data_IF_682777847360
#
_entry.id   IF_682777847360
#
_cell.length_a   1.000
_cell.length_b   1.000
_cell.length_c   1.000
_cell.angle_alpha   90.00
_cell.angle_beta   90.00
_cell.angle_gamma   90.00
#
_symmetry.space_group_name_H-M   'P 1'
#
loop_
_entity.id
_entity.type
_entity.pdbx_description
1 polymer ?
#
# COMPACT_ATOMS: atom_id res chain seq x y z
N UNK A 1 13.19 -9.36 -14.08
CA UNK A 1 11.35 -8.44 -12.83
C UNK A 1 10.41 -8.92 -14.05
N UNK A 2 9.38 -9.18 -13.38
CA UNK A 2 7.82 -9.79 -13.68
C UNK A 2 7.12 -8.57 -12.77
N UNK A 3 5.75 -8.48 -13.29
CA UNK A 3 5.15 -7.28 -12.85
C UNK A 3 3.55 -7.42 -13.70
N UNK A 4 2.32 -6.89 -12.86
CA UNK A 4 0.92 -6.76 -13.27
C UNK A 4 0.70 -5.98 -12.32
N UNK A 5 -0.88 -5.55 -12.79
CA UNK A 5 -1.82 -5.17 -12.18
C UNK A 5 -2.77 -5.15 -12.44
N UNK A 6 -3.89 -4.70 -11.33
CA UNK A 6 -5.39 -4.93 -11.39
C UNK A 6 -6.20 -4.12 -11.22
N UNK A 7 -6.94 -3.59 -12.32
CA UNK A 7 -7.67 -2.45 -12.80
C UNK A 7 -9.18 -2.62 -12.46
N UNK A 8 -10.05 -1.84 -12.15
CA UNK A 8 -11.58 -1.80 -12.96
C UNK A 8 -11.43 -1.77 -14.59
N UNK A 9 -12.86 -2.02 -15.16
CA UNK A 9 -12.92 -2.41 -16.50
C UNK A 9 -12.29 -0.97 -17.12
N UNK A 10 -12.67 0.51 -16.32
CA UNK A 10 -12.71 1.75 -17.05
C UNK A 10 -11.11 2.27 -16.39
N UNK A 11 -10.81 1.68 -15.59
CA UNK A 11 -9.09 1.91 -15.80
C UNK A 11 -8.98 3.01 -13.89
N UNK A 12 -10.33 3.58 -13.74
CA UNK A 12 -9.91 4.45 -12.77
C UNK A 12 -9.56 3.64 -11.41
N UNK A 13 -10.05 2.35 -11.03
CA UNK A 13 -9.49 2.16 -9.69
C UNK A 13 -8.16 1.32 -10.62
N UNK A 14 -7.22 1.25 -9.41
CA UNK A 14 -6.53 0.08 -9.33
C UNK A 14 -6.04 -0.52 -8.27
N UNK A 15 -6.98 -2.33 -8.05
CA UNK A 15 -6.95 -2.40 -7.08
C UNK A 15 -5.52 -3.26 -6.53
N UNK A 16 -4.43 -3.53 -7.72
CA UNK A 16 -3.46 -3.91 -7.42
C UNK A 16 -2.57 -4.27 -7.94
N UNK A 17 -1.04 -4.01 -7.30
CA UNK A 17 -0.05 -4.02 -8.07
C UNK A 17 1.01 -5.00 -7.62
N UNK A 18 2.16 -5.75 -8.86
CA UNK A 18 2.79 -6.58 -7.83
C UNK A 18 3.98 -6.37 -9.07
N UNK A 19 5.51 -6.39 -8.19
CA UNK A 19 6.29 -6.98 -8.65
C UNK A 19 7.04 -8.22 -8.16
N UNK A 20 8.02 -8.60 -9.17
CA UNK A 20 8.77 -9.91 -8.73
C UNK A 20 10.16 -9.88 -9.11
N UNK A 21 11.35 -10.21 -8.18
CA UNK A 21 12.51 -10.58 -8.77
C UNK A 21 12.95 -11.75 -8.69
N UNK A 22 12.65 -12.47 -7.37
CA UNK A 22 13.08 -13.69 -6.90
C UNK A 22 12.06 -14.24 -6.52
N UNK A 23 11.65 -15.70 -6.94
CA UNK A 23 10.57 -16.64 -6.68
C UNK A 23 10.88 -17.18 -5.46
N UNK A 24 12.09 -17.50 -5.05
CA UNK A 24 12.51 -18.04 -4.01
C UNK A 24 12.50 -17.38 -3.07
N UNK A 25 12.01 -16.19 -2.80
CA UNK A 25 11.79 -15.27 -1.62
C UNK A 25 10.24 -15.32 -1.52
N UNK A 26 9.63 -15.06 -0.61
CA UNK A 26 8.51 -14.73 -0.52
C UNK A 26 8.34 -12.89 -0.63
N UNK A 27 7.38 -12.49 -0.92
CA UNK A 27 6.85 -11.13 -1.20
C UNK A 27 6.35 -10.64 0.45
N UNK A 28 6.62 -9.09 0.24
CA UNK A 28 5.93 -8.51 1.20
C UNK A 28 4.94 -7.40 0.51
N UNK A 29 4.18 -7.06 1.49
CA UNK A 29 2.67 -6.11 0.95
C UNK A 29 3.22 -5.20 1.31
N UNK A 30 2.80 -3.62 0.31
CA UNK A 30 2.88 -2.54 0.94
C UNK A 30 1.20 -1.87 1.37
N UNK A 31 0.41 -0.88 2.23
CA UNK A 31 -0.63 -0.71 2.00
C UNK A 31 -0.58 0.48 2.03
N UNK A 32 -0.54 1.38 1.04
CA UNK A 32 -0.80 2.85 0.96
C UNK A 32 -1.64 3.57 0.86
N UNK A 33 -2.06 4.70 0.80
CA UNK A 33 -2.87 5.74 0.47
C UNK A 33 -3.86 5.77 -0.85
N UNK A 34 -3.32 5.61 -1.95
CA UNK A 34 -3.98 5.60 -3.07
C UNK A 34 -3.13 5.67 -4.44
N UNK A 35 -3.29 5.12 -5.49
CA UNK A 35 -2.74 4.51 -6.71
C UNK A 35 -2.41 5.88 -7.51
N UNK A 36 -1.15 5.98 -8.19
CA UNK A 36 -1.42 7.21 -8.84
C UNK A 36 -0.75 7.01 -10.53
N UNK A 37 0.53 6.88 -10.83
CA UNK A 37 0.77 6.43 -12.32
C UNK A 37 1.15 5.42 -12.72
N UNK A 38 1.54 4.60 -12.07
CA UNK A 38 2.23 3.28 -11.65
C UNK A 38 1.13 2.36 -12.31
N UNK A 39 1.49 1.76 -13.30
CA UNK A 39 0.84 0.27 -14.02
C UNK A 39 1.39 -1.05 -13.66
N UNK A 40 0.78 -1.98 -14.91
CA UNK A 40 1.44 -3.08 -14.66
C UNK A 40 2.88 -3.16 -15.78
N UNK A 41 3.46 -2.21 -15.75
CA UNK A 41 4.59 -2.09 -16.80
C UNK A 41 5.09 -1.17 -16.29
N UNK A 42 5.27 0.12 -15.92
CA UNK A 42 5.78 1.09 -15.28
C UNK A 42 6.18 1.67 -13.86
N UNK A 43 6.92 1.64 -13.12
CA UNK A 43 6.71 1.85 -11.98
C UNK A 43 6.70 3.97 -11.53
N UNK A 44 6.17 3.77 -11.01
CA UNK A 44 7.04 5.35 -10.48
C UNK A 44 7.43 5.74 -9.23
N UNK A 45 7.75 6.60 -8.57
CA UNK A 45 8.71 6.73 -7.40
C UNK A 45 8.34 6.31 -6.41
N UNK A 46 7.13 5.70 -5.94
CA UNK A 46 6.86 5.25 -4.36
C UNK A 46 6.96 3.88 -4.75
N UNK A 47 6.42 3.49 -6.00
CA UNK A 47 6.93 1.89 -5.99
C UNK A 47 8.08 1.64 -6.50
N UNK A 48 9.08 2.44 -6.57
CA UNK A 48 10.19 2.59 -7.10
C UNK A 48 10.85 2.47 -5.03
N UNK A 49 10.68 2.93 -4.31
CA UNK A 49 11.16 3.19 -2.90
C UNK A 49 10.70 1.62 -2.44
N UNK A 50 9.67 1.21 -2.85
CA UNK A 50 8.97 -0.02 -2.28
C UNK A 50 9.55 -1.64 -2.49
N UNK A 51 10.12 -1.47 -3.85
CA UNK A 51 11.19 -2.06 -4.45
C UNK A 51 12.30 -2.44 -3.68
N UNK A 52 12.52 -1.17 -3.61
CA UNK A 52 14.32 -0.83 -2.73
C UNK A 52 14.19 -1.03 -1.08
N UNK A 53 13.28 -1.07 -0.64
CA UNK A 53 12.89 -1.20 0.91
C UNK A 53 12.69 -2.94 0.93
N UNK A 54 11.95 -3.56 0.07
CA UNK A 54 11.61 -5.11 0.00
C UNK A 54 13.09 -6.18 -0.19
N UNK A 55 13.91 -5.52 -1.16
CA UNK A 55 15.19 -5.71 -1.12
C UNK A 55 16.05 -6.19 -0.48
N UNK A 56 16.11 -4.88 -0.03
CA UNK A 56 17.00 -4.54 1.31
C UNK A 56 16.61 -5.47 2.50
N UNK A 57 15.37 -5.61 2.65
CA UNK A 57 14.97 -6.60 3.86
C UNK A 57 14.76 -7.91 3.30
N UNK A 58 15.38 -8.37 2.10
CA UNK A 58 15.64 -9.59 1.71
C UNK A 58 14.60 -10.53 0.85
N UNK A 59 13.25 -9.59 0.43
CA UNK A 59 12.28 -10.34 -0.37
C UNK A 59 12.34 -10.52 -1.31
N UNK A 60 11.95 -10.86 -1.93
CA UNK A 60 11.55 -11.65 -3.85
C UNK A 60 10.69 -10.70 -4.22
N UNK A 61 9.60 -10.15 -3.94
CA UNK A 61 8.97 -9.18 -4.64
C UNK A 61 8.03 -8.47 -3.64
N UNK A 62 7.26 -7.55 -4.36
CA UNK A 62 6.24 -6.81 -3.60
C UNK A 62 4.64 -6.74 -3.91
N UNK A 63 3.86 -6.73 -3.32
CA UNK A 63 2.54 -6.87 -3.29
C UNK A 63 1.87 -5.29 -2.96
N UNK A 64 1.30 -4.78 -4.01
CA UNK A 64 0.26 -3.01 -3.34
C UNK A 64 -0.31 -3.14 -3.55
N UNK A 65 -1.01 -3.03 -2.18
CA UNK A 65 -2.77 -1.91 -2.24
C UNK A 65 -2.92 -0.99 -1.66
N UNK A 66 -4.02 -0.22 -1.65
CA UNK A 66 -4.17 0.78 -1.06
C UNK A 66 -5.48 1.26 -0.18
N UNK A 67 -5.57 1.86 0.57
CA UNK A 67 -6.94 2.10 1.04
C UNK A 67 -7.87 2.95 0.41
N UNK A 68 -7.54 3.76 -0.58
CA UNK A 68 -8.35 3.91 -1.66
C UNK A 68 -7.77 3.47 -2.93
N UNK A 69 -8.28 2.89 -3.49
CA UNK A 69 -8.45 2.13 -5.12
C UNK A 69 -8.21 3.19 -6.24
N UNK A 70 -8.92 4.30 -5.91
CA UNK A 70 -9.07 5.55 -7.32
C UNK A 70 -7.54 6.40 -7.28
N UNK A 71 -7.68 5.93 -8.96
CA UNK A 71 -6.28 6.70 -9.03
C UNK A 71 -6.17 7.86 -9.07
N UNK A 72 -5.56 8.64 -8.40
CA UNK A 72 -5.67 10.49 -8.15
C UNK A 72 -3.98 10.75 -7.51
N UNK A 73 -3.54 11.77 -8.35
CA UNK A 73 -2.25 12.60 -8.04
C UNK A 73 -2.99 13.71 -7.04
N UNK A 74 -3.99 13.88 -6.55
CA UNK A 74 -3.71 14.75 -5.67
C UNK A 74 -4.73 14.66 -4.50
N UNK A 75 -4.86 14.42 -3.39
CA UNK A 75 -5.67 13.75 -2.35
C UNK A 75 -6.98 14.21 -2.12
N UNK A 76 -7.18 15.79 -2.80
CA UNK A 76 -8.52 16.30 -2.66
C UNK A 76 -9.64 15.88 -3.93
N UNK A 77 -9.19 14.54 -4.67
CA UNK A 77 -9.62 14.08 -5.49
C UNK A 77 -10.42 13.06 -5.02
N UNK A 78 -10.20 12.38 -3.67
CA UNK A 78 -9.92 11.14 -2.85
C UNK A 78 -11.57 11.85 -1.91
N UNK A 79 -11.37 13.24 -1.27
CA UNK A 79 -12.31 13.72 -0.55
C UNK A 79 -13.91 14.35 -1.65
N UNK A 80 -13.46 14.98 -2.80
CA UNK A 80 -14.64 14.97 -3.31
C UNK A 80 -15.02 13.84 -4.05
N UNK A 81 -14.48 12.52 -4.82
CA UNK A 81 -15.12 11.63 -5.49
C UNK A 81 -16.52 10.83 -4.27
N UNK A 82 -17.21 10.16 -5.81
CA UNK A 82 -18.27 9.43 -4.81
C UNK A 82 -17.76 7.96 -4.00
N UNK A 83 -16.96 7.55 -4.64
CA UNK A 83 -16.63 6.27 -4.31
C UNK A 83 -15.38 6.05 -4.52
N UNK A 84 -14.27 7.00 -3.45
CA UNK A 84 -12.67 6.67 -3.61
C UNK A 84 -12.21 5.45 -3.40
N UNK A 85 -12.80 4.47 -2.71
CA UNK A 85 -12.12 3.26 -2.32
C UNK A 85 -12.52 2.52 -3.12
N UNK A 86 -13.62 2.26 -4.17
CA UNK A 86 -13.58 1.19 -5.03
C UNK A 86 -14.67 -0.31 -4.53
N UNK A 87 -15.41 -0.29 -4.97
CA UNK A 87 -15.97 -1.67 -5.21
C UNK A 87 -15.38 -2.70 -4.65
N UNK A 88 -14.32 -3.14 -5.43
CA UNK A 88 -13.71 -4.17 -4.93
C UNK A 88 -12.47 -4.23 -4.14
N UNK A 89 -12.07 -2.85 -3.39
CA UNK A 89 -10.69 -2.80 -3.30
C UNK A 89 -11.08 -3.87 -1.69
N UNK A 90 -11.60 -3.44 -0.86
CA UNK A 90 -11.73 -4.59 -0.02
C UNK A 90 -10.99 -5.86 0.40
N UNK A 91 -11.76 -6.71 -0.45
CA UNK A 91 -11.61 -7.90 -1.19
C UNK A 91 -9.91 -8.07 -1.37
N UNK A 92 -9.51 -7.29 -2.30
CA UNK A 92 -7.90 -7.01 -2.77
C UNK A 92 -6.88 -6.68 -1.22
N UNK A 93 -7.73 -6.05 -0.20
CA UNK A 93 -6.50 -5.86 1.38
C UNK A 93 -6.56 -6.86 1.55
N UNK A 94 -7.92 -7.77 1.73
CA UNK A 94 -7.73 -8.55 2.66
C UNK A 94 -6.84 -10.03 1.94
N UNK A 95 -7.02 -9.96 0.62
CA UNK A 95 -5.91 -11.23 0.28
C UNK A 95 -4.49 -10.63 0.75
N UNK A 96 -4.04 -9.90 0.28
CA UNK A 96 -2.61 -9.15 0.47
C UNK A 96 -2.33 -9.14 1.94
N UNK A 97 -3.11 -9.14 2.73
CA UNK A 97 -3.38 -9.38 4.23
C UNK A 97 -2.98 -11.04 4.71
N UNK A 98 -3.76 -11.79 3.78
CA UNK A 98 -3.89 -13.03 3.74
C UNK A 98 -2.64 -13.76 3.57
N UNK A 99 -2.12 -13.21 2.09
CA UNK A 99 -0.71 -13.91 2.03
C UNK A 99 0.53 -13.48 2.05
N UNK A 100 0.66 -12.41 2.99
CA UNK A 100 2.07 -11.77 2.96
C UNK A 100 2.16 -10.66 4.22
N UNK A 101 3.27 -10.54 4.94
CA UNK A 101 3.48 -9.47 6.04
C UNK A 101 2.87 -7.94 5.19
N UNK A 102 2.19 -7.30 5.75
CA UNK A 102 1.54 -5.96 5.50
C UNK A 102 2.43 -4.68 6.16
N UNK A 103 3.03 -3.74 4.95
CA UNK A 103 3.82 -2.84 5.89
C UNK A 103 2.28 -1.56 5.32
N UNK A 104 1.92 -1.45 6.73
CA UNK A 104 0.50 0.25 6.69
C UNK A 104 1.74 1.44 6.06
N UNK A 105 1.36 1.93 4.68
CA UNK A 105 2.29 3.59 4.64
C UNK A 105 1.11 4.50 4.37
N UNK A 106 0.15 4.66 4.27
CA UNK A 106 -0.81 6.03 3.58
C UNK A 106 -0.73 7.43 4.08
N UNK A 107 0.27 7.10 5.00
CA UNK A 107 0.55 9.02 5.49
C UNK A 107 -0.99 9.63 6.57
N UNK A 108 -0.85 11.07 6.61
CA UNK A 108 -1.13 11.26 7.40
C UNK A 108 -3.03 11.67 6.34
N UNK A 109 -2.69 11.52 5.41
CA UNK A 109 -4.29 11.22 4.37
C UNK A 109 -5.23 10.48 4.79
N UNK A 110 -4.36 9.27 5.59
CA UNK A 110 -5.52 7.69 5.73
C UNK A 110 -6.50 8.58 6.45
N UNK A 111 -6.20 9.42 7.41
CA UNK A 111 -7.51 9.97 8.54
C UNK A 111 -8.57 10.03 7.55
N UNK A 112 -8.79 10.40 6.39
CA UNK A 112 -10.19 10.94 5.25
C UNK A 112 -10.81 9.79 5.65
N UNK A 113 -11.98 10.02 5.53
CA UNK A 113 -13.26 9.25 5.46
C UNK A 113 -13.16 7.53 6.26
N UNK A 114 -12.25 7.63 7.59
CA UNK A 114 -11.92 7.03 8.87
C UNK A 114 -11.10 5.74 8.06
N UNK A 115 -10.40 6.12 6.67
CA UNK A 115 -9.97 4.53 6.00
C UNK A 115 -8.86 4.35 6.91
N UNK A 116 -7.94 4.38 7.18
CA UNK A 116 -6.59 4.00 7.94
C UNK A 116 -7.12 3.13 9.08
N UNK A 117 -8.44 3.65 9.66
CA UNK A 117 -8.97 2.55 11.06
C UNK A 117 -9.29 1.71 10.39
N UNK A 118 -9.98 1.92 9.73
CA UNK A 118 -11.22 0.94 8.67
C UNK A 118 -10.21 0.01 8.19
N UNK A 119 -9.24 0.43 7.70
CA UNK A 119 -8.37 -0.73 6.74
C UNK A 119 -7.53 -1.89 8.37
N UNK A 120 -7.11 -1.26 8.95
CA UNK A 120 -7.08 -1.96 10.72
C UNK A 120 -7.99 -2.87 11.11
N UNK A 121 -9.01 -2.47 11.20
CA UNK A 121 -10.13 -3.47 11.69
C UNK A 121 -10.19 -4.57 10.68
N UNK A 122 -10.45 -4.39 9.48
CA UNK A 122 -10.32 -5.46 7.86
C UNK A 122 -9.35 -6.04 8.17
N UNK A 123 -8.01 -5.87 8.86
CA UNK A 123 -6.80 -6.85 8.56
C UNK A 123 -7.04 -7.21 9.80
N UNK A 124 -7.52 -7.30 11.11
CA UNK A 124 -7.65 -7.72 11.96
C UNK A 124 -6.31 -7.78 13.09
N UNK A 125 -6.41 -8.31 14.32
CA UNK A 125 -5.51 -8.18 15.04
C UNK A 125 -4.18 -9.64 14.81
N UNK A 126 -4.69 -10.64 13.97
CA UNK A 126 -3.32 -11.37 14.07
C UNK A 126 -2.92 -10.52 12.66
N UNK A 127 -2.72 -9.69 11.96
CA UNK A 127 -2.22 -9.32 10.67
C UNK A 127 -0.89 -8.88 11.24
N UNK A 128 -0.79 -7.83 12.65
CA UNK A 128 0.09 -7.17 13.29
C UNK A 128 1.32 -6.26 12.06
N UNK A 129 0.50 -5.90 11.39
CA UNK A 129 0.85 -4.67 10.08
C UNK A 129 2.11 -4.29 10.71
N UNK A 130 3.17 -4.15 9.74
CA UNK A 130 4.23 -3.14 10.10
C UNK A 130 4.41 -1.72 9.75
N UNK A 131 5.03 -0.79 9.46
CA UNK A 131 5.45 0.68 9.48
C UNK A 131 6.80 1.03 9.40
N UNK A 132 6.90 1.84 8.76
CA UNK A 132 8.22 2.86 8.28
C UNK A 132 8.41 3.75 9.20
N UNK A 133 7.89 4.19 10.72
CA UNK A 133 7.68 4.94 11.57
C UNK A 133 6.27 5.77 11.47
N UNK A 134 6.12 6.84 12.04
CA UNK A 134 4.69 7.61 12.85
C UNK A 134 5.31 8.98 12.21
N UNK A 135 4.01 9.60 11.06
CA UNK A 135 4.11 11.07 11.61
C UNK A 135 4.39 11.21 12.89
N UNK A 136 3.66 12.87 13.03
CA UNK A 136 3.57 13.36 14.23
C UNK A 136 2.07 13.18 14.77
N UNK A 137 0.88 13.01 13.87
CA UNK A 137 -0.81 12.99 14.24
C UNK A 137 -0.47 10.85 14.81
N UNK A 138 0.71 10.32 14.94
CA UNK A 138 0.42 9.22 14.71
C UNK A 138 0.67 7.98 13.61
N UNK A 139 0.11 8.43 12.39
CA UNK A 139 0.20 7.70 10.92
C UNK A 139 1.17 7.40 10.61
N UNK A 140 1.05 6.05 10.02
CA UNK A 140 1.60 5.75 9.37
C UNK A 140 2.51 6.40 8.27
N UNK A 141 4.33 6.62 8.43
CA UNK A 141 4.61 7.42 7.29
C UNK A 141 4.56 6.49 5.86
N UNK A 142 4.48 7.50 4.53
CA UNK A 142 4.89 7.31 3.01
C UNK A 142 5.92 7.15 2.77
N UNK A 143 6.04 5.75 1.91
CA UNK A 143 7.69 5.47 1.60
C UNK A 143 8.59 6.32 1.05
N UNK A 144 8.10 7.51 0.70
CA UNK A 144 8.73 9.11 -0.08
C UNK A 144 8.91 9.45 0.93
N UNK A 145 10.44 10.18 0.66
CA UNK A 145 11.34 11.33 1.51
C UNK A 145 12.17 10.30 2.63
N UNK A 146 11.84 8.93 2.72
CA UNK A 146 12.57 8.02 3.75
C UNK A 146 14.03 7.81 3.69
N UNK A 147 14.54 7.45 4.65
CA UNK A 147 15.74 7.36 4.59
C UNK A 147 15.75 5.45 4.15
N UNK A 148 16.80 4.91 3.12
CA UNK A 148 16.91 3.94 2.16
C UNK A 148 17.27 2.80 3.70
N UNK A 149 17.97 2.79 4.68
CA UNK A 149 17.93 1.92 5.76
C UNK A 149 16.67 2.32 6.52
N UNK A 150 15.43 2.60 6.15
CA UNK A 150 14.33 2.58 7.51
C UNK A 150 13.95 1.36 7.54
N UNK A 151 14.04 0.99 8.56
CA UNK A 151 13.31 -0.60 8.75
C UNK A 151 11.76 -0.50 9.08
N UNK A 152 11.11 -1.64 8.96
CA UNK A 152 9.51 -1.67 8.77
C UNK A 152 9.67 -2.45 10.26
N UNK A 153 8.78 -1.77 11.27
CA UNK A 153 8.37 -2.36 12.78
C UNK A 153 7.07 -2.38 12.75
N UNK A 154 6.78 -3.21 13.87
CA UNK A 154 5.25 -3.77 14.53
C UNK A 154 4.38 -2.00 14.78
N UNK A 155 3.54 -2.01 14.10
CA UNK A 155 2.56 -0.93 14.23
C UNK A 155 1.43 -1.29 15.67
N UNK A 156 1.43 -0.58 16.64
CA UNK A 156 0.97 -1.11 17.39
C UNK A 156 -0.10 0.36 18.48
N UNK A 157 -1.39 0.60 17.67
CA UNK A 157 -2.02 1.03 17.76
C UNK A 157 -2.44 1.26 19.63
N UNK A 158 -2.09 2.73 20.26
CA UNK A 158 -1.97 3.30 21.26
C UNK A 158 -3.93 2.71 21.57
#
# INVERSE_FOLDING_TARGET
MTGGAAFSRDRRYRYRLWRRWDRSRPAIAFCMLNPSTADARRDDPTIRRCIGFAREWGYGGIEVVNIFALRATDPRELRSARDPVGPRNDAFMLRAAAQSPVVIAWGVHGALRDRGATALRLFGPRARPLALGRTRSGAPRHPLYLRRDAEAVEYVTA
#
